data_IF_677143047893
#
_entry.id   IF_677143047893
#
_cell.length_a   1.000
_cell.length_b   1.000
_cell.length_c   1.000
_cell.angle_alpha   90.00
_cell.angle_beta   90.00
_cell.angle_gamma   90.00
#
_symmetry.space_group_name_H-M   'P 1'
#
loop_
_entity.id
_entity.type
_entity.pdbx_description
1 polymer ?
#
# COMPACT_ATOMS: atom_id res chain seq x y z
N UNK A 1 12.18 13.40 0.19
CA UNK A 1 11.87 12.46 -1.10
C UNK A 1 10.74 12.11 -1.51
N UNK A 2 10.53 11.40 -2.39
CA UNK A 2 9.11 11.15 -2.48
C UNK A 2 9.57 9.31 -1.54
N UNK A 3 7.96 9.40 -0.97
CA UNK A 3 8.00 8.09 -0.15
C UNK A 3 7.46 7.25 -1.23
N UNK A 4 6.21 7.72 -1.93
CA UNK A 4 5.95 6.01 -2.68
C UNK A 4 6.68 5.83 -4.21
N UNK A 5 7.39 6.92 -4.46
CA UNK A 5 8.56 6.19 -5.91
C UNK A 5 9.29 5.33 -4.95
N UNK A 6 10.19 5.65 -3.41
CA UNK A 6 11.06 4.97 -3.20
C UNK A 6 10.41 4.06 -2.43
N UNK A 7 9.20 3.54 -1.59
CA UNK A 7 9.03 2.07 -1.19
C UNK A 7 8.74 1.44 -2.41
N UNK A 8 7.65 1.86 -3.57
CA UNK A 8 7.97 0.73 -5.06
C UNK A 8 9.02 0.30 -5.61
N UNK A 9 10.49 0.89 -5.24
CA UNK A 9 11.46 0.49 -5.55
C UNK A 9 11.98 -0.46 -4.79
N UNK A 10 11.84 -0.45 -3.58
CA UNK A 10 12.31 -0.90 -2.60
C UNK A 10 11.26 -2.51 -2.44
N UNK A 11 9.66 -2.24 -2.92
CA UNK A 11 9.23 -3.49 -2.81
C UNK A 11 9.53 -4.36 -3.95
N UNK A 12 9.64 -3.45 -5.23
CA UNK A 12 10.37 -4.24 -6.66
C UNK A 12 11.20 -5.26 -6.03
N UNK A 13 12.46 -4.59 -5.61
CA UNK A 13 13.78 -5.01 -4.77
C UNK A 13 13.90 -6.30 -3.84
N UNK A 14 12.40 -5.69 -3.00
CA UNK A 14 12.29 -6.86 -2.40
C UNK A 14 12.00 -8.40 -2.61
N UNK A 15 10.52 -8.23 -3.59
CA UNK A 15 10.55 -9.14 -4.86
C UNK A 15 11.54 -10.07 -5.42
N UNK A 16 12.56 -9.42 -6.42
CA UNK A 16 13.55 -9.69 -6.86
C UNK A 16 14.26 -10.73 -6.26
N UNK A 17 14.21 -10.43 -4.50
CA UNK A 17 15.33 -11.25 -3.59
C UNK A 17 14.45 -11.90 -3.38
N UNK A 18 13.18 -12.05 -2.91
CA UNK A 18 12.63 -13.38 -2.72
C UNK A 18 12.73 -14.41 -3.59
N UNK A 19 12.83 -14.18 -4.93
CA UNK A 19 13.49 -15.13 -6.08
C UNK A 19 11.52 -16.04 -6.29
N UNK A 20 10.58 -15.34 -6.42
CA UNK A 20 9.14 -15.78 -6.56
C UNK A 20 9.02 -15.65 -8.13
N UNK A 21 10.22 -16.44 -8.88
CA UNK A 21 9.66 -15.95 -10.33
C UNK A 21 8.80 -17.41 -10.62
N UNK A 22 8.52 -18.23 -10.13
CA UNK A 22 7.29 -19.65 -10.72
C UNK A 22 6.95 -20.51 -9.85
N UNK A 23 5.71 -20.14 -9.90
CA UNK A 23 4.30 -21.03 -9.60
C UNK A 23 3.44 -20.05 -9.63
N UNK A 24 3.01 -19.86 -10.82
CA UNK A 24 1.55 -18.96 -11.42
C UNK A 24 1.40 -17.91 -11.51
N UNK A 25 2.28 -17.21 -10.87
CA UNK A 25 2.50 -15.41 -11.61
C UNK A 25 1.66 -14.41 -10.86
N UNK A 26 1.16 -14.67 -10.24
CA UNK A 26 0.42 -13.96 -9.06
C UNK A 26 0.49 -13.24 -7.90
N UNK A 27 1.16 -14.27 -7.27
CA UNK A 27 2.35 -14.01 -6.12
C UNK A 27 3.03 -12.55 -6.12
N UNK A 28 3.96 -12.46 -7.12
CA UNK A 28 4.57 -11.18 -6.70
C UNK A 28 3.53 -9.69 -7.13
N UNK A 29 2.71 -10.06 -7.88
CA UNK A 29 1.78 -8.71 -8.50
C UNK A 29 0.66 -8.50 -7.28
N UNK A 30 0.31 -9.48 -6.75
CA UNK A 30 -0.49 -9.67 -5.44
C UNK A 30 0.72 -8.64 -4.50
N UNK A 31 1.77 -9.00 -4.02
CA UNK A 31 2.39 -8.89 -2.79
C UNK A 31 2.56 -7.08 -3.15
N UNK A 32 2.98 -6.22 -4.33
CA UNK A 32 3.38 -5.03 -5.05
C UNK A 32 1.91 -4.09 -4.85
N UNK A 33 0.51 -5.35 -5.08
CA UNK A 33 -0.47 -4.66 -5.00
C UNK A 33 -1.26 -3.96 -2.81
N UNK A 34 -0.87 -5.69 -2.86
CA UNK A 34 -0.87 -4.94 -1.04
C UNK A 34 0.07 -3.60 -0.59
N UNK A 35 1.56 -3.87 -1.08
CA UNK A 35 1.98 -2.75 -0.82
C UNK A 35 1.57 -1.12 -0.79
N UNK A 36 1.04 -0.96 -2.61
CA UNK A 36 0.53 0.23 -2.76
C UNK A 36 -0.40 0.59 -2.48
N UNK A 37 -1.88 -0.49 -2.12
CA UNK A 37 -3.07 0.05 -1.32
C UNK A 37 -2.48 0.74 0.37
N UNK A 38 -1.05 -0.63 0.68
CA UNK A 38 -1.25 -0.38 2.19
C UNK A 38 -0.36 1.70 1.70
N UNK A 39 0.74 1.85 1.38
CA UNK A 39 0.67 3.45 0.92
C UNK A 39 -0.07 4.76 0.45
N UNK A 40 -1.22 4.04 -0.34
CA UNK A 40 -2.06 4.98 -1.09
C UNK A 40 -3.10 5.39 0.03
N UNK A 41 -3.68 4.05 0.97
CA UNK A 41 -4.86 4.64 1.90
C UNK A 41 -3.76 5.45 3.33
N UNK A 42 -2.77 5.22 3.50
CA UNK A 42 -2.02 5.87 4.27
C UNK A 42 -1.60 7.68 3.67
N UNK A 43 -1.27 8.08 2.57
CA UNK A 43 -1.52 8.84 2.14
C UNK A 43 -2.45 9.80 2.03
N UNK A 44 -3.65 9.07 1.69
CA UNK A 44 -4.96 9.76 1.07
C UNK A 44 -5.57 10.50 2.50
N UNK A 45 -5.52 9.38 3.93
CA UNK A 45 -6.34 9.72 4.62
C UNK A 45 -5.11 10.84 5.08
N UNK A 46 -3.48 11.11 5.24
CA UNK A 46 -3.00 12.03 5.74
C UNK A 46 -2.72 13.68 5.14
N UNK A 47 -3.17 13.01 3.58
CA UNK A 47 -3.30 14.65 3.25
C UNK A 47 -4.88 14.88 3.07
N UNK A 48 -5.95 13.80 3.82
CA UNK A 48 -7.28 14.37 3.39
C UNK A 48 -7.63 14.29 2.49
N UNK A 49 -7.41 13.63 1.17
CA UNK A 49 -8.14 13.62 0.05
C UNK A 49 -9.46 13.47 0.17
N UNK A 50 -9.99 14.33 -1.20
CA UNK A 50 -11.70 14.05 -1.59
C UNK A 50 -11.56 12.50 -1.51
N UNK A 51 -10.65 11.90 -2.36
CA UNK A 51 -10.91 9.89 -2.71
C UNK A 51 -10.91 9.58 -1.63
N UNK A 52 -11.89 8.13 -2.32
CA UNK A 52 -11.52 7.22 -1.40
C UNK A 52 -10.45 6.38 -0.45
N UNK A 53 -10.22 6.12 0.21
CA UNK A 53 -9.48 4.97 0.88
C UNK A 53 -10.06 3.68 0.58
N UNK A 54 -9.46 2.52 0.27
CA UNK A 54 -9.63 1.20 -0.84
C UNK A 54 -10.08 0.42 0.94
N UNK A 55 -9.67 0.54 2.49
CA UNK A 55 -9.96 0.33 3.42
C UNK A 55 -11.39 0.99 3.72
N UNK A 56 -12.17 0.43 4.29
CA UNK A 56 -13.37 1.37 5.31
C UNK A 56 -12.52 0.97 6.49
N UNK A 57 -12.82 1.93 7.41
CA UNK A 57 -12.90 1.69 9.42
C UNK A 57 -11.47 1.86 9.29
N UNK A 58 -10.71 2.48 8.79
CA UNK A 58 -9.38 3.18 9.28
C UNK A 58 -9.78 4.17 9.97
N UNK A 59 -9.34 5.03 10.98
CA UNK A 59 -9.60 6.20 11.47
C UNK A 59 -8.97 7.22 10.47
N UNK A 60 -9.16 8.19 9.73
CA UNK A 60 -8.26 9.31 9.58
C UNK A 60 -7.44 9.69 10.36
N UNK A 61 -6.61 10.44 9.58
CA UNK A 61 -4.65 10.95 9.70
C UNK A 61 -5.20 11.71 10.67
N UNK A 62 -4.59 12.06 12.20
CA UNK A 62 -4.36 12.97 12.99
C UNK A 62 -4.00 14.79 12.27
N UNK A 63 -5.20 15.73 12.59
CA UNK A 63 -4.02 17.19 11.68
C UNK A 63 -3.36 17.15 11.78
N UNK A 64 -2.27 17.52 10.73
CA UNK A 64 -1.01 17.65 10.89
C UNK A 64 -0.08 16.18 11.15
N UNK A 65 -0.63 14.65 10.46
CA UNK A 65 0.34 13.79 10.45
C UNK A 65 0.81 14.56 9.32
N UNK A 66 2.21 13.72 9.11
CA UNK A 66 3.52 13.98 8.01
C UNK A 66 2.61 12.81 6.72
N UNK A 67 2.53 13.07 5.72
CA UNK A 67 2.01 11.75 4.52
C UNK A 67 3.14 11.24 4.42
N UNK A 68 4.48 11.63 4.44
CA UNK A 68 5.71 10.42 4.02
C UNK A 68 5.72 9.81 5.37
N UNK A 69 5.75 10.29 6.69
CA UNK A 69 6.17 9.26 7.76
C UNK A 69 4.87 8.44 7.54
N UNK A 70 3.28 8.81 7.04
CA UNK A 70 2.44 7.38 7.12
C UNK A 70 2.69 6.57 5.94
N UNK A 71 3.38 6.82 4.39
CA UNK A 71 3.52 5.91 3.58
C UNK A 71 4.87 5.39 4.18
N UNK A 72 5.80 5.55 4.51
CA UNK A 72 6.89 4.96 5.03
C UNK A 72 6.78 3.93 5.48
N UNK A 73 5.93 4.07 6.96
CA UNK A 73 5.76 3.04 7.59
C UNK A 73 4.38 2.06 7.45
N UNK A 74 3.74 2.86 6.86
CA UNK A 74 2.69 1.27 5.90
C UNK A 74 3.63 0.61 5.14
N UNK A 75 4.39 1.11 4.36
CA UNK A 75 5.11 0.44 3.55
C UNK A 75 5.89 -0.79 4.14
N UNK A 76 6.70 -0.18 5.20
CA UNK A 76 7.84 -1.17 5.62
C UNK A 76 6.82 -1.95 6.72
N UNK A 77 6.07 -1.75 7.34
CA UNK A 77 5.25 -2.86 8.12
C UNK A 77 4.47 -3.57 7.64
N UNK A 78 3.92 -3.32 5.69
CA UNK A 78 3.56 -4.16 4.97
C UNK A 78 4.58 -5.43 4.73
N UNK A 79 5.38 -4.59 3.84
CA UNK A 79 6.72 -5.78 3.34
C UNK A 79 7.55 -6.36 4.26
N UNK A 80 7.48 -6.00 5.75
CA UNK A 80 8.26 -6.68 6.83
C UNK A 80 7.16 -8.03 6.92
N UNK A 81 5.97 -8.02 7.40
CA UNK A 81 4.96 -9.30 6.93
C UNK A 81 4.92 -10.02 6.01
N UNK A 82 5.36 -9.28 4.32
CA UNK A 82 5.33 -10.38 3.50
C UNK A 82 6.66 -10.82 3.06
N UNK A 83 7.51 -10.09 3.32
CA UNK A 83 9.10 -10.42 3.28
C UNK A 83 9.75 -10.73 5.07
N UNK A 84 9.60 -11.84 5.93
CA UNK A 84 10.17 -11.57 7.00
C UNK A 84 11.74 -12.18 6.91
N UNK A 85 12.05 -12.55 5.99
CA UNK A 85 13.49 -13.15 5.71
C UNK A 85 14.38 -11.50 5.74
N UNK A 86 13.59 -10.32 5.10
CA UNK A 86 14.50 -9.18 4.96
C UNK A 86 14.19 -8.32 5.42
N UNK A 87 13.66 -8.35 6.81
CA UNK A 87 13.55 -7.20 8.01
C UNK A 87 14.57 -6.26 8.26
N UNK A 88 15.72 -6.70 7.95
CA UNK A 88 17.25 -6.24 8.26
C UNK A 88 17.27 -4.99 7.43
N UNK A 89 17.18 -5.46 5.71
CA UNK A 89 17.38 -4.83 5.00
C UNK A 89 15.86 -3.73 5.03
N UNK A 90 14.48 -4.33 5.13
CA UNK A 90 13.70 -3.19 5.02
C UNK A 90 13.80 -2.28 6.65
N UNK A 91 14.07 -2.52 7.75
CA UNK A 91 14.15 -1.32 8.81
C UNK A 91 15.77 -0.43 8.31
N UNK A 92 16.63 -0.97 7.35
CA UNK A 92 17.74 0.08 6.99
C UNK A 92 16.86 1.01 5.88
N UNK A 93 16.26 0.42 5.05
CA UNK A 93 15.41 1.47 4.26
C UNK A 93 14.75 2.52 5.06
N UNK A 94 13.50 2.05 5.86
CA UNK A 94 13.01 3.45 6.64
C UNK A 94 14.02 3.81 7.23
N UNK A 95 14.98 3.24 7.77
CA UNK A 95 15.97 4.86 8.54
C UNK A 95 16.88 5.53 7.43
N UNK A 96 17.04 4.78 6.37
CA UNK A 96 17.65 5.79 4.92
C UNK A 96 16.58 6.76 4.77
N UNK A 97 15.65 6.64 5.13
CA UNK A 97 14.25 7.93 4.68
C UNK A 97 14.48 9.30 5.24
N UNK A 98 15.39 9.67 6.35
CA UNK A 98 15.78 10.41 6.90
C UNK A 98 14.68 11.16 7.63
N UNK A 99 13.58 10.67 7.95
CA UNK A 99 12.16 11.67 8.49
C UNK A 99 12.50 12.37 9.70
N UNK A 100 12.32 13.24 9.64
CA UNK A 100 12.30 14.31 10.78
C UNK A 100 11.41 15.50 10.37
N UNK A 101 11.28 15.72 12.11
CA UNK A 101 10.29 17.33 11.50
C UNK A 101 8.90 17.21 12.23
N UNK A 102 7.87 17.70 12.10
CA UNK A 102 6.96 18.00 13.03
C UNK A 102 5.40 17.21 12.08
N UNK A 103 4.79 16.37 12.97
CA UNK A 103 3.67 14.99 12.50
C UNK A 103 4.28 13.79 12.32
N UNK A 104 5.70 13.50 12.43
CA UNK A 104 6.15 12.62 12.02
C UNK A 104 5.65 11.00 12.87
N UNK A 105 5.96 11.53 14.49
CA UNK A 105 5.23 10.39 15.20
C UNK A 105 3.76 10.44 15.00
N UNK A 106 2.83 11.16 13.93
CA UNK A 106 1.83 11.33 14.12
C UNK A 106 1.34 10.34 12.40
N UNK A 107 1.95 10.54 11.75
CA UNK A 107 1.98 10.07 10.26
C UNK A 107 2.64 8.43 10.53
N UNK A 108 3.73 8.26 11.39
CA UNK A 108 3.95 6.95 11.94
C UNK A 108 2.60 5.72 11.96
N UNK A 109 2.56 6.45 13.58
CA UNK A 109 1.21 5.69 14.26
C UNK A 109 0.49 5.50 13.20
N UNK A 110 -0.17 6.60 12.26
CA UNK A 110 -1.39 6.14 11.28
C UNK A 110 -0.85 5.33 10.14
N UNK A 111 0.10 5.68 9.78
CA UNK A 111 0.69 4.20 8.58
C UNK A 111 1.26 2.90 9.18
N UNK A 112 1.44 2.69 10.78
CA UNK A 112 0.96 1.42 11.38
C UNK A 112 -0.09 1.23 11.17
N UNK A 113 -1.62 1.81 11.76
CA UNK A 113 -2.90 1.21 11.74
C UNK A 113 -3.06 0.98 10.54
N UNK A 114 -3.19 1.77 9.38
CA UNK A 114 -3.08 1.36 7.90
C UNK A 114 -2.57 -0.03 7.58
N UNK A 115 -1.19 -0.19 7.29
CA UNK A 115 -0.67 -1.44 6.96
C UNK A 115 -1.22 -2.76 8.66
N UNK A 116 -1.83 -2.48 9.44
CA UNK A 116 -2.18 -3.43 10.33
C UNK A 116 -3.40 -4.02 9.86
N UNK A 117 -4.51 -2.76 9.26
CA UNK A 117 -5.96 -3.14 9.32
C UNK A 117 -5.78 -3.72 7.44
N UNK A 118 -4.56 -3.22 6.96
CA UNK A 118 -4.40 -4.26 5.54
C UNK A 118 -4.42 -5.55 5.81
N UNK A 119 -3.57 -6.05 6.89
CA UNK A 119 -2.90 -7.32 6.70
C UNK A 119 -3.54 -8.31 7.54
N UNK A 120 -4.66 -7.83 8.09
CA UNK A 120 -5.79 -8.88 8.98
C UNK A 120 -6.63 -8.97 7.57
N UNK A 121 -7.13 -8.12 6.66
CA UNK A 121 -7.69 -8.54 5.70
C UNK A 121 -6.90 -9.32 4.70
N UNK A 122 -6.05 -9.60 4.65
CA UNK A 122 -4.99 -10.11 3.61
C UNK A 122 -4.93 -11.67 3.42
N UNK A 123 -5.59 -12.11 5.03
CA UNK A 123 -5.47 -13.78 4.90
C UNK A 123 -7.34 -13.69 4.78
N UNK A 124 -8.13 -13.06 4.70
CA UNK A 124 -9.45 -13.08 4.57
C UNK A 124 -9.52 -13.55 2.83
N UNK A 125 -10.21 -14.21 2.72
CA UNK A 125 -10.45 -15.10 1.55
C UNK A 125 -11.55 -13.66 0.43
N UNK A 126 -12.47 -13.23 1.32
CA UNK A 126 -13.50 -12.31 1.07
C UNK A 126 -12.33 -10.76 0.81
N UNK A 127 -11.13 -10.83 0.59
CA UNK A 127 -10.44 -9.85 0.05
C UNK A 127 -9.45 -9.86 -1.35
N UNK A 128 -9.30 -11.44 -1.21
CA UNK A 128 -9.18 -11.93 -2.98
C UNK A 128 -10.32 -11.78 -3.77
N UNK A 129 -11.34 -11.85 -3.25
CA UNK A 129 -12.70 -11.91 -4.03
C UNK A 129 -13.00 -9.94 -4.05
N UNK A 130 -12.57 -9.29 -3.01
CA UNK A 130 -12.80 -7.79 -2.96
C UNK A 130 -11.93 -7.15 -4.17
N UNK A 131 -10.84 -7.49 -4.02
CA UNK A 131 -9.58 -6.95 -4.46
C UNK A 131 -10.26 -7.46 -6.21
N UNK A 132 -10.38 -8.82 -6.59
CA UNK A 132 -10.95 -9.02 -8.00
C UNK A 132 -12.33 -7.89 -8.16
N UNK A 133 -13.24 -7.78 -7.55
CA UNK A 133 -14.16 -6.80 -7.57
C UNK A 133 -14.47 -5.31 -7.56
N UNK A 134 -13.19 -5.00 -7.12
CA UNK A 134 -12.89 -3.55 -6.83
C UNK A 134 -12.35 -3.02 -8.06
N UNK A 135 -11.30 -3.87 -8.53
CA UNK A 135 -10.69 -3.61 -9.61
C UNK A 135 -11.69 -3.83 -10.75
N UNK A 136 -12.60 -4.80 -11.06
CA UNK A 136 -13.11 -5.15 -11.81
C UNK A 136 -14.78 -3.73 -12.51
N UNK A 137 -15.05 -3.07 -11.49
CA UNK A 137 -15.98 -2.69 -11.31
C UNK A 137 -15.96 -1.08 -12.60
N UNK A 138 -14.48 -0.92 -12.56
CA UNK A 138 -14.49 0.31 -12.98
C UNK A 138 -13.87 0.11 -14.82
N UNK A 139 -12.89 -0.91 -14.89
CA UNK A 139 -12.91 -1.49 -16.90
C UNK A 139 -14.49 -1.78 -17.27
N UNK A 140 -14.96 -2.66 -16.60
CA UNK A 140 -16.17 -3.20 -17.55
C UNK A 140 -17.21 -1.89 -17.89
N UNK A 141 -17.52 -0.84 -17.10
CA UNK A 141 -18.13 -0.17 -17.17
C UNK A 141 -17.72 1.21 -17.84
N UNK A 142 -16.36 1.20 -17.91
CA UNK A 142 -15.66 2.23 -19.04
C UNK A 142 -15.69 1.06 -20.95
N UNK A 143 -15.46 0.17 -20.64
CA UNK A 143 -15.33 -0.82 -22.10
C UNK A 143 -16.96 -0.53 -22.56
N UNK A 144 -17.70 -0.84 -21.70
CA UNK A 144 -19.10 -1.27 -21.88
C UNK A 144 -19.58 0.76 -22.73
N UNK A 145 -19.03 1.82 -22.13
CA UNK A 145 -19.44 3.22 -22.31
C UNK A 145 -19.09 3.42 -23.68
N UNK A 146 -17.68 2.95 -23.85
CA UNK A 146 -16.81 3.13 -24.97
C UNK A 146 -17.25 2.33 -26.52
N UNK A 147 -17.96 1.08 -25.96
CA UNK A 147 -18.18 0.54 -27.33
C UNK A 147 -19.74 1.04 -27.78
N UNK A 148 -20.49 1.68 -26.77
CA UNK A 148 -21.82 2.58 -26.70
C UNK A 148 -21.18 4.20 -27.66
N UNK A 149 -20.34 4.33 -27.35
CA UNK A 149 -20.30 6.37 -28.04
C UNK A 149 -19.06 5.87 -29.57
N UNK A 150 -19.17 4.56 -30.17
CA UNK A 150 -19.03 3.80 -31.32
C UNK A 150 -19.56 3.23 -32.21
N UNK A 151 -21.13 3.64 -31.91
CA UNK A 151 -22.35 3.54 -32.88
C UNK A 151 -23.73 4.59 -32.43
#
# INVERSE_FOLDING_TARGET
MDQILYWDAVALESERLAGNHIEGGSGASRALAIARVAMHDAHVSAVRATHATYLTGVPSAPVGASPEAAVAVAAHTTLTALYPGQIPRLDAALQGTGLRGRGVAAGTAHGLTVAQELLTRVDDPGLSAWLCRSFAVDVAGWIDARAASMR
#
